data_IF_279838900361
#
_entry.id   IF_279838900361
#
_cell.length_a   1.000
_cell.length_b   1.000
_cell.length_c   1.000
_cell.angle_alpha   90.00
_cell.angle_beta   90.00
_cell.angle_gamma   90.00
#
_symmetry.space_group_name_H-M   'P 1'
#
loop_
_entity.id
_entity.type
_entity.pdbx_description
1 polymer ?
#
# COMPACT_ATOMS: atom_id res chain seq x y z
N UNK A 1 -44.73 -17.95 71.63
CA UNK A 1 -44.75 -18.23 69.93
C UNK A 1 -45.62 -17.37 69.65
N UNK A 2 -44.81 -16.97 68.36
CA UNK A 2 -43.58 -17.23 67.82
C UNK A 2 -43.69 -15.26 66.96
N UNK A 3 -42.96 -14.18 67.39
CA UNK A 3 -42.09 -13.83 66.06
C UNK A 3 -41.81 -13.62 65.05
N UNK A 4 -42.05 -12.19 64.34
CA UNK A 4 -41.38 -12.03 63.09
C UNK A 4 -41.36 -10.42 62.84
N UNK A 5 -40.43 -9.91 63.11
CA UNK A 5 -39.47 -9.17 62.73
C UNK A 5 -39.57 -8.04 61.89
N UNK A 6 -39.27 -7.34 62.52
CA UNK A 6 -38.95 -5.80 61.47
C UNK A 6 -38.03 -5.56 60.85
N UNK A 7 -38.41 -5.09 59.76
CA UNK A 7 -37.66 -5.34 58.17
C UNK A 7 -37.11 -3.33 58.14
N UNK A 8 -36.17 -3.26 58.40
CA UNK A 8 -35.55 -1.62 58.37
C UNK A 8 -35.64 -1.31 56.87
N UNK A 9 -34.95 0.07 56.43
CA UNK A 9 -34.65 0.65 55.63
C UNK A 9 -33.58 0.36 55.46
N UNK A 10 -33.42 0.43 54.13
CA UNK A 10 -33.08 1.62 52.87
C UNK A 10 -32.85 1.00 51.30
N UNK A 11 -33.28 2.27 50.88
CA UNK A 11 -32.98 2.31 49.40
C UNK A 11 -31.89 2.42 48.82
N UNK A 12 -31.38 1.48 48.07
CA UNK A 12 -30.06 0.98 47.50
C UNK A 12 -30.27 1.09 46.21
N UNK A 13 -29.94 2.64 45.74
CA UNK A 13 -29.96 3.43 44.89
C UNK A 13 -29.09 2.04 44.16
N UNK A 14 -29.04 1.65 42.18
CA UNK A 14 -28.06 0.81 42.17
C UNK A 14 -27.50 2.11 41.45
N UNK A 15 -25.98 2.17 41.65
CA UNK A 15 -24.40 2.71 40.99
C UNK A 15 -24.64 2.35 39.89
N UNK A 16 -24.59 3.33 39.14
CA UNK A 16 -24.72 3.16 37.83
C UNK A 16 -22.91 3.06 37.41
N UNK A 17 -22.45 2.05 37.59
CA UNK A 17 -21.29 1.60 37.09
C UNK A 17 -20.77 2.23 35.56
N UNK A 18 -20.77 3.21 35.49
CA UNK A 18 -20.01 3.60 34.45
C UNK A 18 -18.81 2.77 33.78
N UNK A 19 -18.81 1.34 33.36
CA UNK A 19 -18.01 1.06 32.00
C UNK A 19 -17.48 1.98 31.35
N UNK A 20 -16.89 2.62 31.68
CA UNK A 20 -15.99 3.69 30.32
C UNK A 20 -14.54 2.52 30.10
N UNK A 21 -15.50 1.30 29.86
CA UNK A 21 -15.02 0.78 28.89
C UNK A 21 -14.31 1.70 27.74
N UNK A 22 -12.75 2.04 28.44
CA UNK A 22 -12.05 1.98 27.19
C UNK A 22 -11.45 1.33 26.26
N UNK A 23 -12.59 1.81 25.38
CA UNK A 23 -12.11 1.07 23.80
C UNK A 23 -11.16 1.85 23.58
N UNK A 24 -10.38 2.14 23.75
CA UNK A 24 -9.21 2.17 22.95
C UNK A 24 -9.36 1.66 21.87
N UNK A 25 -9.47 2.21 20.91
CA UNK A 25 -9.79 2.11 19.25
C UNK A 25 -8.53 1.80 18.85
N UNK A 26 -8.70 0.02 18.79
CA UNK A 26 -7.03 -0.49 18.37
C UNK A 26 -7.43 -0.33 16.60
N UNK A 27 -7.63 0.64 16.80
CA UNK A 27 -6.91 1.33 15.20
C UNK A 27 -5.64 0.34 14.85
N UNK A 28 -6.41 -0.74 13.93
CA UNK A 28 -5.00 -1.84 13.58
C UNK A 28 -4.07 -1.13 13.31
N UNK A 29 -3.05 -1.14 13.77
CA UNK A 29 -1.94 -0.89 14.09
C UNK A 29 -0.69 -1.24 12.76
N UNK A 30 -0.92 -1.01 11.52
CA UNK A 30 -0.20 -1.57 10.33
C UNK A 30 1.35 -1.54 10.58
N UNK A 31 2.12 -2.51 10.18
CA UNK A 31 3.34 -2.95 10.87
C UNK A 31 4.29 -2.31 10.18
N UNK A 32 5.01 -0.69 10.84
CA UNK A 32 5.64 -0.01 10.29
C UNK A 32 6.94 -0.77 9.83
N UNK A 33 7.40 -1.03 9.05
CA UNK A 33 9.14 -1.12 8.89
C UNK A 33 9.26 -0.04 7.87
N UNK A 34 10.58 0.72 8.74
CA UNK A 34 10.70 1.87 8.33
C UNK A 34 10.31 3.03 7.26
N UNK A 35 10.37 4.02 7.85
CA UNK A 35 9.82 5.47 7.17
C UNK A 35 8.24 5.29 7.47
N UNK A 36 7.85 4.86 8.03
CA UNK A 36 6.38 5.10 8.72
C UNK A 36 5.38 4.80 7.57
N UNK A 37 5.66 4.51 6.71
CA UNK A 37 4.79 4.06 5.51
C UNK A 37 4.66 2.05 5.72
N UNK A 38 3.10 2.42 5.72
CA UNK A 38 2.45 0.94 5.92
C UNK A 38 2.69 0.29 5.00
N UNK A 39 2.89 -1.40 4.76
CA UNK A 39 3.10 -2.26 3.21
C UNK A 39 2.15 -2.10 2.64
N UNK A 40 0.81 -2.17 2.81
CA UNK A 40 -0.23 -2.43 2.11
C UNK A 40 -0.13 -0.75 1.35
N UNK A 41 0.35 0.18 1.99
CA UNK A 41 0.42 1.43 1.18
C UNK A 41 1.52 1.33 -0.03
N UNK A 42 2.39 0.26 0.11
CA UNK A 42 3.67 0.35 -0.80
C UNK A 42 3.17 -0.74 -1.74
N UNK A 43 2.18 -1.75 -1.73
CA UNK A 43 1.47 -2.79 -2.30
C UNK A 43 0.67 -2.17 -2.95
N UNK A 44 -0.23 -1.34 -2.81
CA UNK A 44 -1.26 -0.42 -3.79
C UNK A 44 -0.75 0.59 -4.60
N UNK A 45 0.66 1.33 -4.34
CA UNK A 45 1.31 1.96 -4.48
C UNK A 45 2.02 0.93 -6.09
N UNK A 46 2.70 0.13 -5.92
CA UNK A 46 3.03 -1.06 -6.52
C UNK A 46 2.40 -1.51 -7.86
N UNK A 47 0.37 -1.79 -7.19
CA UNK A 47 -0.29 -1.94 -8.62
C UNK A 47 -0.38 -0.89 -9.32
N UNK A 48 -0.29 0.61 -8.48
CA UNK A 48 -0.54 1.42 -9.76
C UNK A 48 0.27 1.71 -10.53
N UNK A 49 1.59 1.28 -10.59
CA UNK A 49 2.68 1.04 -11.24
C UNK A 49 2.43 0.19 -12.78
N UNK A 50 1.79 -0.48 -12.72
CA UNK A 50 1.83 -2.03 -13.36
C UNK A 50 0.59 -1.36 -14.49
N UNK A 51 0.79 -2.22 -15.91
CA UNK A 51 -0.64 -1.87 -17.03
C UNK A 51 -1.49 -2.10 -16.42
N UNK A 52 -1.76 -3.60 -15.85
CA UNK A 52 -2.53 -4.44 -15.18
C UNK A 52 -3.82 -4.07 -14.22
N UNK A 53 -5.09 -3.27 -14.94
CA UNK A 53 -5.48 -2.88 -14.03
C UNK A 53 -6.84 -3.97 -12.86
N UNK A 54 -5.90 -5.15 -13.03
CA UNK A 54 -6.48 -6.12 -12.09
C UNK A 54 -6.34 -5.71 -10.80
N UNK A 55 -7.64 -5.34 -9.58
CA UNK A 55 -7.82 -4.72 -8.52
C UNK A 55 -7.48 -5.91 -7.52
N UNK A 56 -7.60 -7.27 -7.75
CA UNK A 56 -7.32 -8.14 -7.27
C UNK A 56 -6.13 -9.66 -7.68
N UNK A 57 -5.11 -8.61 -7.58
CA UNK A 57 -3.71 -9.37 -7.74
C UNK A 57 -3.13 -10.35 -6.64
N UNK A 58 -3.30 -11.07 -6.44
CA UNK A 58 -2.24 -11.44 -4.97
C UNK A 58 -0.92 -11.24 -5.36
N UNK A 59 -0.43 -11.29 -3.92
CA UNK A 59 0.84 -10.47 -3.87
C UNK A 59 2.01 -11.26 -4.36
N UNK A 60 2.00 -12.69 -4.76
CA UNK A 60 3.01 -13.52 -5.27
C UNK A 60 2.65 -13.56 -7.13
N UNK A 61 1.46 -12.86 -7.50
CA UNK A 61 0.94 -12.98 -8.77
C UNK A 61 1.88 -11.28 -9.38
N UNK A 62 1.41 -10.28 -8.38
CA UNK A 62 2.25 -8.65 -8.08
C UNK A 62 3.48 -8.64 -8.46
N UNK A 63 4.08 -9.71 -7.79
CA UNK A 63 5.79 -9.62 -7.84
C UNK A 63 6.59 -10.43 -9.27
N UNK A 64 5.71 -11.06 -10.01
CA UNK A 64 5.68 -11.89 -11.34
C UNK A 64 5.49 -10.75 -12.18
N UNK A 65 4.65 -10.11 -12.02
CA UNK A 65 4.11 -9.10 -13.21
C UNK A 65 5.44 -7.88 -13.07
N UNK A 66 5.45 -7.78 -11.99
CA UNK A 66 6.43 -6.52 -11.50
C UNK A 66 7.79 -6.84 -12.21
N UNK A 67 8.14 -8.11 -12.13
CA UNK A 67 9.10 -8.77 -12.71
C UNK A 67 9.26 -8.60 -13.84
N UNK A 68 8.54 -9.43 -14.62
CA UNK A 68 7.88 -9.08 -16.27
C UNK A 68 8.09 -7.70 -16.91
N UNK A 69 7.57 -6.80 -16.06
CA UNK A 69 7.22 -5.37 -16.50
C UNK A 69 8.76 -4.60 -16.25
N UNK A 70 9.28 -5.04 -15.44
CA UNK A 70 10.84 -4.10 -15.63
C UNK A 70 11.72 -4.60 -16.24
N UNK A 71 11.95 -5.74 -16.78
CA UNK A 71 12.51 -6.68 -17.92
C UNK A 71 12.16 -6.37 -19.32
N UNK A 72 10.91 -5.96 -19.57
CA UNK A 72 9.91 -4.98 -20.56
C UNK A 72 10.30 -4.02 -20.48
N UNK A 73 10.27 -3.16 -19.59
CA UNK A 73 11.19 -1.59 -19.78
C UNK A 73 12.20 -1.67 -20.02
N UNK A 74 13.13 -2.17 -19.50
CA UNK A 74 14.87 -2.47 -19.56
C UNK A 74 14.65 -2.77 -20.98
N UNK A 75 14.00 -3.81 -21.42
CA UNK A 75 14.37 -3.71 -23.12
C UNK A 75 13.61 -2.87 -24.22
N UNK A 76 12.92 -2.14 -23.63
CA UNK A 76 12.68 -0.87 -24.27
C UNK A 76 13.53 0.49 -24.29
N UNK A 77 14.08 0.80 -23.06
CA UNK A 77 15.38 1.58 -22.99
C UNK A 77 16.26 1.18 -23.74
N UNK A 78 16.91 -0.11 -23.81
CA UNK A 78 17.67 -0.84 -24.64
C UNK A 78 17.77 -0.52 -26.08
N UNK A 79 16.30 -0.95 -26.55
CA UNK A 79 15.89 -0.60 -28.03
C UNK A 79 16.46 1.04 -28.75
N UNK A 80 15.73 1.28 -27.83
CA UNK A 80 15.99 3.28 -27.64
C UNK A 80 17.38 3.54 -27.82
N UNK A 81 18.18 3.22 -26.92
CA UNK A 81 19.80 3.59 -27.21
C UNK A 81 20.32 3.14 -28.29
N UNK A 82 19.88 1.94 -28.43
CA UNK A 82 20.79 1.22 -30.03
C UNK A 82 20.39 2.63 -30.72
N UNK A 83 18.69 2.74 -30.92
CA UNK A 83 18.33 3.29 -32.73
C UNK A 83 19.08 5.26 -31.81
N UNK A 84 19.36 5.48 -31.15
CA UNK A 84 20.18 6.77 -30.81
C UNK A 84 21.87 6.40 -31.11
N UNK A 85 22.29 5.34 -30.88
CA UNK A 85 23.61 5.41 -31.44
C UNK A 85 23.65 5.42 -32.91
N UNK A 86 22.61 4.29 -33.49
CA UNK A 86 22.57 4.36 -34.63
C UNK A 86 22.54 5.43 -35.31
N UNK A 87 21.34 5.93 -35.31
CA UNK A 87 20.83 7.47 -36.22
C UNK A 87 21.94 8.84 -35.25
N UNK A 88 22.04 8.71 -34.07
CA UNK A 88 22.03 10.23 -33.92
C UNK A 88 23.99 10.34 -34.37
N UNK A 89 24.65 9.28 -34.48
CA UNK A 89 25.75 9.22 -35.31
C UNK A 89 26.36 9.91 -36.59
N UNK A 90 24.82 9.91 -37.17
CA UNK A 90 24.79 10.61 -38.67
C UNK A 90 25.13 11.49 -38.79
N UNK A 91 26.38 12.23 -38.56
CA UNK A 91 26.36 13.74 -39.46
C UNK A 91 26.30 14.04 -40.50
N UNK A 92 25.45 14.86 -41.11
CA UNK A 92 25.49 14.69 -42.40
C UNK A 92 26.27 15.23 -43.49
N UNK A 93 26.95 13.92 -43.93
CA UNK A 93 27.57 14.40 -44.73
C UNK A 93 27.67 15.59 -45.72
N UNK A 94 28.24 16.63 -45.57
CA UNK A 94 28.55 17.66 -46.35
C UNK A 94 28.95 16.93 -47.84
N UNK A 95 28.22 16.68 -48.58
CA UNK A 95 28.35 16.65 -50.06
C UNK A 95 29.82 17.74 -50.31
N UNK A 96 30.81 17.29 -51.00
CA UNK A 96 31.52 18.49 -51.04
C UNK A 96 31.52 19.40 -52.91
N UNK A 97 30.26 19.05 -53.61
CA UNK A 97 30.39 18.77 -54.88
C UNK A 97 28.98 20.08 -54.90
N UNK A 98 29.68 21.45 -54.85
CA UNK A 98 29.04 22.29 -55.19
C UNK A 98 30.13 23.07 -55.68
N UNK A 99 30.33 23.74 -57.49
CA UNK A 99 30.82 24.49 -58.43
C UNK A 99 31.88 23.77 -59.43
#
# INVERSE_FOLDING_TARGET
MDSRKRISKDTAKPRRISSRTNRRLRKSGCPKIGGGVCITDKLEALKSLLPSENSEINTALLFQETADYIVRLKTQVFILQKLIDFYGSQKPQQNPNTV
#
